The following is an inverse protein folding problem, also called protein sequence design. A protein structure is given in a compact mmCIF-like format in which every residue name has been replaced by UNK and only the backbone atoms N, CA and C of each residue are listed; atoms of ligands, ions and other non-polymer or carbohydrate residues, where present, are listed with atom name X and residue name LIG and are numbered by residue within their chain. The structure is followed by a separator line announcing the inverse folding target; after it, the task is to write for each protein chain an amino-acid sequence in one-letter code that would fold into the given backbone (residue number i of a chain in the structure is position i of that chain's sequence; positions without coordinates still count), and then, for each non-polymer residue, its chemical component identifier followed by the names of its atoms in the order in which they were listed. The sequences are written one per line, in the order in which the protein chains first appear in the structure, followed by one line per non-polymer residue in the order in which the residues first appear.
data_IF_458442270311
#
_entry.id   IF_458442270311
#
_cell.length_a   1.000
_cell.length_b   1.000
_cell.length_c   1.000
_cell.angle_alpha   90.00
_cell.angle_beta   90.00
_cell.angle_gamma   90.00
#
_symmetry.space_group_name_H-M   'P 1'
#
loop_
_entity.id
_entity.type
_entity.pdbx_description
1 polymer ?
#
# COMPACT_ATOMS: atom_id res chain seq x y z
N UNK A 1 -4.51 -1.59 54.08
CA UNK A 1 -5.25 -2.32 55.19
C UNK A 1 -6.02 -3.58 55.15
N UNK A 2 -6.16 -4.69 55.26
CA UNK A 2 -6.79 -5.87 55.46
C UNK A 2 -7.34 -6.38 54.22
N UNK A 3 -7.45 -7.76 53.87
CA UNK A 3 -6.92 -8.67 54.62
C UNK A 3 -7.07 -10.41 54.19
N UNK A 4 -6.55 -11.10 53.89
CA UNK A 4 -5.96 -12.76 53.78
C UNK A 4 -7.79 -13.23 53.89
N UNK A 5 -7.88 -14.22 52.98
CA UNK A 5 -8.58 -15.40 53.28
C UNK A 5 -8.37 -16.50 52.63
N UNK A 6 -6.81 -17.25 52.84
CA UNK A 6 -6.80 -18.64 52.96
C UNK A 6 -8.14 -19.36 52.78
N UNK A 7 -8.98 -20.72 51.81
CA UNK A 7 -9.32 -21.66 52.46
C UNK A 7 -9.05 -22.95 51.84
N UNK A 8 -7.89 -23.81 52.44
CA UNK A 8 -8.04 -25.16 52.43
C UNK A 8 -9.05 -25.99 52.44
N UNK A 9 -9.32 -26.77 51.29
CA UNK A 9 -10.03 -28.19 51.64
C UNK A 9 -9.35 -29.39 50.37
N UNK A 10 -9.04 -30.02 51.03
CA UNK A 10 -9.62 -31.59 51.04
C UNK A 10 -9.68 -31.97 49.77
N UNK A 11 -8.63 -33.09 49.40
CA UNK A 11 -9.11 -33.74 48.24
C UNK A 11 -10.00 -35.29 49.06
N UNK A 12 -10.50 -36.20 48.48
CA UNK A 12 -10.80 -37.49 48.19
C UNK A 12 -10.42 -38.65 47.37
N UNK A 13 -9.17 -39.52 47.43
CA UNK A 13 -8.98 -40.62 46.89
C UNK A 13 -10.21 -41.31 46.30
N UNK A 14 -10.10 -41.19 45.42
CA UNK A 14 -11.36 -42.32 44.39
C UNK A 14 -10.48 -43.03 43.44
N UNK A 15 -11.47 -44.57 43.69
CA UNK A 15 -10.34 -45.80 43.10
C UNK A 15 -10.29 -45.83 41.58
N UNK A 16 -8.93 -46.33 41.05
CA UNK A 16 -8.92 -46.19 39.39
C UNK A 16 -9.29 -48.02 39.62
N UNK A 17 -10.41 -47.69 38.65
CA UNK A 17 -11.32 -49.10 37.32
C UNK A 17 -10.51 -48.77 35.95
N UNK A 18 -9.39 -49.92 36.31
CA UNK A 18 -8.53 -50.00 34.40
C UNK A 18 -9.48 -51.09 33.87
N UNK A 19 -10.34 -49.95 32.96
CA UNK A 19 -11.20 -50.55 32.22
C UNK A 19 -9.99 -50.47 30.85
N UNK A 20 -9.78 -51.90 30.35
CA UNK A 20 -8.79 -51.73 28.99
C UNK A 20 -9.79 -51.05 27.85
N UNK A 21 -9.22 -50.47 26.94
CA UNK A 21 -9.61 -50.36 25.72
C UNK A 21 -9.95 -51.31 24.96
N UNK A 22 -11.17 -51.85 24.59
CA UNK A 22 -11.03 -52.86 23.60
C UNK A 22 -10.60 -52.17 22.18
N UNK A 23 -9.49 -52.55 21.64
CA UNK A 23 -9.00 -52.18 19.79
C UNK A 23 -9.84 -52.48 19.30
N UNK A 24 -10.89 -51.18 18.85
CA UNK A 24 -11.77 -51.53 17.33
C UNK A 24 -10.43 -51.53 16.22
N UNK A 25 -10.05 -52.91 15.85
CA UNK A 25 -9.52 -53.03 14.72
C UNK A 25 -10.97 -51.85 13.81
N UNK A 26 -10.24 -51.01 13.63
CA UNK A 26 -10.91 -50.06 12.17
C UNK A 26 -10.70 -50.76 10.88
N UNK A 27 -11.58 -51.71 10.33
CA UNK A 27 -11.35 -52.04 9.02
C UNK A 27 -11.17 -50.80 8.06
N UNK A 28 -10.66 -50.22 7.39
CA UNK A 28 -10.25 -49.14 6.75
C UNK A 28 -11.15 -49.94 5.86
N UNK A 29 -11.86 -49.47 5.25
CA UNK A 29 -13.09 -50.10 4.40
C UNK A 29 -12.38 -49.48 2.96
N UNK A 30 -11.58 -50.44 2.09
CA UNK A 30 -11.21 -50.13 0.85
C UNK A 30 -12.17 -49.20 0.01
N UNK A 31 -12.20 -48.00 -0.13
CA UNK A 31 -13.35 -47.27 -0.85
C UNK A 31 -12.96 -47.93 -2.42
N UNK A 32 -14.04 -48.76 -2.63
CA UNK A 32 -13.83 -49.02 -4.41
C UNK A 32 -12.97 -48.26 -5.03
N UNK A 33 -12.29 -48.75 -6.05
CA UNK A 33 -11.13 -47.77 -6.39
C UNK A 33 -11.53 -47.44 -7.54
N UNK A 34 -11.78 -46.04 -7.96
CA UNK A 34 -12.13 -45.48 -9.23
C UNK A 34 -11.36 -46.32 -10.28
N UNK A 35 -11.59 -46.49 -11.48
CA UNK A 35 -11.69 -46.91 -12.54
C UNK A 35 -11.42 -45.83 -13.32
N UNK A 36 -10.56 -45.91 -14.11
CA UNK A 36 -10.64 -44.69 -15.77
C UNK A 36 -10.54 -45.42 -16.90
N UNK A 37 -10.43 -45.19 -17.87
CA UNK A 37 -10.93 -44.79 -18.64
C UNK A 37 -10.44 -44.21 -20.27
N UNK A 38 -9.87 -44.12 -20.89
CA UNK A 38 -9.50 -43.46 -22.13
C UNK A 38 -9.40 -44.33 -23.42
N UNK A 39 -9.06 -43.46 -24.73
CA UNK A 39 -8.64 -44.19 -25.83
C UNK A 39 -7.51 -43.74 -25.84
N UNK A 40 -6.55 -44.64 -26.51
CA UNK A 40 -5.32 -44.63 -26.58
C UNK A 40 -4.85 -45.22 -27.96
N UNK A 41 -4.65 -44.62 -28.90
CA UNK A 41 -3.97 -45.42 -30.43
C UNK A 41 -5.16 -45.95 -31.17
N UNK A 42 -6.51 -45.40 -30.86
CA UNK A 42 -7.90 -46.37 -31.23
C UNK A 42 -8.01 -47.38 -30.46
N UNK A 43 -7.58 -47.78 -29.31
CA UNK A 43 -7.87 -48.84 -28.09
C UNK A 43 -7.94 -48.09 -26.51
N UNK A 44 -9.46 -49.05 -26.20
CA UNK A 44 -9.62 -48.42 -24.99
C UNK A 44 -8.70 -49.13 -23.85
N UNK A 45 -8.16 -48.36 -22.90
CA UNK A 45 -7.15 -48.67 -22.19
C UNK A 45 -7.86 -48.52 -20.62
N UNK A 46 -7.67 -49.05 -19.93
CA UNK A 46 -8.93 -49.01 -18.40
C UNK A 46 -7.54 -49.36 -17.58
N UNK A 47 -7.20 -48.67 -16.67
CA UNK A 47 -6.56 -48.46 -15.21
C UNK A 47 -7.44 -48.68 -13.88
N UNK A 48 -6.81 -48.94 -12.85
CA UNK A 48 -7.30 -48.52 -11.72
C UNK A 48 -6.85 -47.52 -11.26
N UNK A 49 -5.96 -46.38 -11.52
CA UNK A 49 -5.51 -45.21 -11.43
C UNK A 49 -5.57 -44.19 -12.87
N UNK A 50 -5.48 -43.02 -13.07
CA UNK A 50 -5.32 -42.43 -14.01
C UNK A 50 -4.47 -42.54 -15.02
N UNK A 51 -4.91 -42.78 -16.06
CA UNK A 51 -3.95 -43.00 -17.73
C UNK A 51 -3.05 -42.12 -17.64
N UNK A 52 -1.62 -42.15 -17.80
CA UNK A 52 -0.96 -41.09 -18.25
C UNK A 52 -0.70 -40.80 -19.49
N UNK A 53 -0.43 -42.09 -20.65
CA UNK A 53 -1.30 -41.61 -21.86
C UNK A 53 -2.47 -40.66 -22.26
N UNK A 54 -3.60 -40.47 -21.17
CA UNK A 54 -4.24 -39.54 -21.52
C UNK A 54 -4.08 -38.72 -20.90
N UNK A 55 -3.73 -38.26 -20.03
CA UNK A 55 -3.17 -37.00 -19.21
C UNK A 55 -3.32 -35.46 -20.24
N UNK A 56 -3.80 -35.46 -21.18
CA UNK A 56 -4.13 -34.29 -21.84
C UNK A 56 -5.31 -34.45 -23.07
N UNK A 57 -6.38 -35.57 -22.44
CA UNK A 57 -7.63 -35.96 -23.14
C UNK A 57 -8.48 -36.26 -22.20
N UNK A 58 -9.38 -36.38 -22.12
CA UNK A 58 -10.66 -36.88 -21.09
C UNK A 58 -10.58 -38.08 -21.03
N UNK A 59 -10.27 -38.49 -19.39
CA UNK A 59 -10.56 -39.99 -19.16
C UNK A 59 -11.82 -40.28 -18.33
N UNK A 60 -12.35 -41.31 -18.81
CA UNK A 60 -13.92 -41.48 -17.84
C UNK A 60 -13.88 -42.35 -16.59
N UNK A 61 -14.17 -42.10 -15.75
CA UNK A 61 -14.00 -42.93 -14.03
C UNK A 61 -15.51 -43.38 -14.27
N UNK A 62 -15.35 -44.71 -14.06
CA UNK A 62 -15.97 -45.86 -14.08
C UNK A 62 -16.20 -46.29 -12.64
N UNK A 63 -17.40 -47.22 -12.47
CA UNK A 63 -17.61 -47.74 -11.06
C UNK A 63 -17.18 -48.88 -11.58
N UNK A 64 -17.74 -50.07 -10.47
CA UNK A 64 -17.14 -51.21 -10.63
C UNK A 64 -17.81 -52.20 -11.64
N UNK A 65 -19.15 -51.45 -11.70
CA UNK A 65 -20.05 -52.11 -12.91
C UNK A 65 -19.86 -51.50 -14.49
N UNK A 66 -18.93 -50.88 -14.25
CA UNK A 66 -18.75 -50.30 -15.73
C UNK A 66 -19.61 -49.11 -15.80
N UNK A 67 -20.17 -48.70 -15.02
CA UNK A 67 -20.84 -47.75 -15.39
C UNK A 67 -20.15 -46.38 -15.13
N UNK A 68 -20.44 -45.32 -16.41
CA UNK A 68 -19.83 -43.82 -15.93
C UNK A 68 -20.25 -43.47 -14.68
N UNK A 69 -19.51 -43.05 -13.66
CA UNK A 69 -18.94 -42.43 -12.17
C UNK A 69 -19.26 -40.83 -12.57
N UNK A 70 -18.48 -40.14 -13.89
CA UNK A 70 -17.82 -38.91 -14.06
C UNK A 70 -16.81 -38.92 -15.32
N UNK A 71 -16.49 -37.60 -15.01
CA UNK A 71 -15.44 -37.28 -16.32
C UNK A 71 -13.81 -36.92 -15.38
N UNK A 72 -12.83 -37.04 -16.23
CA UNK A 72 -11.42 -36.37 -15.80
C UNK A 72 -11.16 -35.60 -16.44
N UNK A 73 -10.89 -33.82 -16.61
CA UNK A 73 -10.74 -33.06 -17.26
C UNK A 73 -8.94 -33.63 -17.61
N UNK A 74 -9.08 -33.38 -18.65
CA UNK A 74 -7.54 -32.85 -19.28
C UNK A 74 -6.41 -32.25 -18.35
N UNK A 75 -5.67 -32.51 -17.95
CA UNK A 75 -4.53 -32.04 -17.37
C UNK A 75 -3.88 -30.85 -18.29
N UNK A 76 -3.89 -29.39 -18.14
CA UNK A 76 -3.18 -28.66 -18.60
C UNK A 76 -2.05 -28.85 -18.42
N UNK A 77 -1.76 -28.41 -19.84
CA UNK A 77 0.01 -27.92 -20.34
C UNK A 77 0.61 -26.77 -19.11
N UNK A 78 1.95 -27.05 -19.29
CA UNK A 78 2.53 -26.17 -18.34
C UNK A 78 2.29 -24.50 -19.20
N UNK A 79 2.17 -24.44 -20.43
CA UNK A 79 2.07 -23.15 -21.15
C UNK A 79 0.52 -22.79 -20.70
N UNK A 80 -0.27 -23.53 -21.13
CA UNK A 80 -1.78 -22.99 -20.38
C UNK A 80 -2.17 -22.72 -18.59
N UNK A 81 -1.44 -23.72 -18.01
CA UNK A 81 -1.41 -23.11 -16.35
C UNK A 81 -0.64 -21.86 -16.54
N UNK A 82 0.20 -21.56 -17.06
CA UNK A 82 1.16 -20.22 -16.96
C UNK A 82 0.07 -18.90 -17.26
N UNK A 83 -0.52 -19.54 -18.23
CA UNK A 83 -1.54 -18.15 -19.02
C UNK A 83 -2.65 -17.89 -18.21
N UNK A 84 -3.36 -19.36 -17.64
CA UNK A 84 -4.47 -18.87 -16.85
C UNK A 84 -4.03 -18.57 -15.31
N UNK A 85 -2.57 -18.46 -14.84
CA UNK A 85 -2.28 -17.79 -13.85
C UNK A 85 -2.23 -16.89 -13.69
N UNK A 86 -1.06 -16.33 -15.19
CA UNK A 86 -1.28 -14.73 -15.75
C UNK A 86 -2.83 -14.14 -15.72
N UNK A 87 -3.58 -14.33 -16.51
CA UNK A 87 -4.97 -14.21 -16.36
C UNK A 87 -6.10 -14.03 -14.87
N UNK A 88 -5.33 -14.88 -14.05
CA UNK A 88 -5.92 -14.55 -12.49
C UNK A 88 -5.64 -13.53 -11.79
N UNK A 89 -3.58 -13.73 -12.08
CA UNK A 89 -2.93 -11.97 -11.37
C UNK A 89 -3.40 -10.96 -11.94
N UNK A 90 -3.22 -10.91 -13.21
CA UNK A 90 -4.40 -9.89 -14.06
C UNK A 90 -5.79 -9.28 -13.40
N UNK A 91 -6.73 -10.62 -13.44
CA UNK A 91 -8.15 -10.05 -12.73
C UNK A 91 -7.78 -9.70 -11.41
N UNK A 92 -6.56 -10.14 -10.89
CA UNK A 92 -6.36 -9.71 -9.07
C UNK A 92 -6.36 -8.95 -8.84
N UNK A 93 -5.71 -8.36 -9.94
CA UNK A 93 -5.00 -6.71 -9.88
C UNK A 93 -5.89 -5.54 -10.22
N UNK A 94 -7.04 -5.63 -11.36
CA UNK A 94 -7.90 -5.13 -11.20
C UNK A 94 -8.96 -5.03 -10.48
N UNK A 95 -9.45 -6.22 -10.11
CA UNK A 95 -10.28 -5.70 -8.43
C UNK A 95 -9.72 -5.16 -7.68
N UNK A 96 -8.44 -5.59 -6.96
CA UNK A 96 -8.10 -4.45 -5.90
C UNK A 96 -8.09 -3.24 -6.75
N UNK A 97 -7.55 -2.86 -7.78
CA UNK A 97 -7.49 -1.57 -8.17
C UNK A 97 -9.05 -0.65 -7.84
N UNK A 98 -10.42 -1.71 -8.51
CA UNK A 98 -11.12 -0.99 -8.25
C UNK A 98 -11.86 -1.02 -6.65
N UNK A 99 -11.64 -1.77 -6.19
CA UNK A 99 -11.29 -1.56 -4.58
C UNK A 99 -11.14 -0.81 -4.13
N UNK A 100 -9.35 -0.52 -4.42
CA UNK A 100 -8.93 0.86 -3.57
C UNK A 100 -9.86 1.56 -4.43
N UNK A 101 -10.29 1.94 -5.79
CA UNK A 101 -10.87 3.32 -6.49
C UNK A 101 -12.21 3.81 -5.50
N UNK A 102 -12.96 2.47 -4.99
CA UNK A 102 -14.26 2.54 -4.48
C UNK A 102 -13.98 3.27 -3.06
N UNK A 103 -12.32 2.67 -2.56
CA UNK A 103 -12.45 2.85 -0.95
C UNK A 103 -11.67 4.61 -0.72
N UNK A 104 -11.31 5.12 -1.92
CA UNK A 104 -10.81 6.68 -2.53
C UNK A 104 -11.89 7.41 -1.81
N UNK A 105 -13.07 6.85 -2.70
CA UNK A 105 -13.86 8.06 -3.30
C UNK A 105 -14.86 7.94 -2.22
N UNK A 106 -15.38 6.70 -1.31
CA UNK A 106 -15.87 6.77 -0.20
C UNK A 106 -15.17 7.58 1.15
N UNK A 107 -14.09 7.83 1.10
CA UNK A 107 -13.17 8.54 1.98
C UNK A 107 -13.41 9.90 1.59
N UNK A 108 -12.89 10.67 0.05
CA UNK A 108 -13.60 11.78 -0.48
C UNK A 108 -14.21 12.26 0.18
N UNK A 109 -15.82 11.42 0.24
CA UNK A 109 -17.08 12.14 0.20
C UNK A 109 -17.42 12.00 1.90
N UNK A 110 -16.92 11.08 2.62
CA UNK A 110 -17.12 11.32 4.19
C UNK A 110 -15.74 12.62 4.49
N UNK A 111 -14.64 12.89 3.77
CA UNK A 111 -14.00 13.99 4.40
C UNK A 111 -14.52 15.53 4.20
N UNK A 112 -15.16 15.16 2.71
CA UNK A 112 -15.96 16.40 2.05
C UNK A 112 -17.01 16.38 1.79
N UNK A 113 -17.89 16.39 2.26
CA UNK A 113 -19.73 16.11 2.32
C UNK A 113 -20.20 17.29 1.07
N UNK A 114 -19.47 18.35 1.23
CA UNK A 114 -19.92 19.60 0.42
C UNK A 114 -18.55 20.33 -0.10
N UNK A 115 -19.00 21.18 -1.21
CA UNK A 115 -17.63 22.19 -1.77
C UNK A 115 -17.17 22.69 -0.60
N UNK A 116 -18.06 23.61 0.36
CA UNK A 116 -17.77 24.42 0.91
C UNK A 116 -16.75 23.97 2.35
N UNK A 117 -16.71 22.37 2.62
CA UNK A 117 -15.79 21.79 3.50
C UNK A 117 -14.55 21.87 2.84
N UNK A 118 -14.43 20.88 1.37
CA UNK A 118 -13.10 21.18 0.77
C UNK A 118 -12.87 22.63 0.20
N UNK A 119 -13.56 23.38 -0.14
CA UNK A 119 -12.93 24.73 -0.17
C UNK A 119 -11.96 25.28 1.40
N UNK A 120 -12.35 24.90 1.98
CA UNK A 120 -12.24 25.43 3.39
C UNK A 120 -10.86 24.14 4.18
N UNK A 121 -10.57 23.53 3.67
CA UNK A 121 -9.64 22.67 3.97
C UNK A 121 -8.18 22.85 2.95
N UNK A 122 -8.75 23.18 1.80
CA UNK A 122 -8.04 23.89 0.31
C UNK A 122 -7.07 24.98 0.95
N UNK A 123 -8.11 26.04 1.33
CA UNK A 123 -7.61 27.23 2.01
C UNK A 123 -6.74 27.08 3.17
N UNK A 124 -7.03 26.16 4.15
CA UNK A 124 -6.24 25.92 5.27
C UNK A 124 -5.01 25.44 4.59
N UNK A 125 -4.83 24.31 3.49
CA UNK A 125 -3.75 24.01 3.64
C UNK A 125 -2.60 25.28 2.37
N UNK A 126 -3.20 25.93 1.72
CA UNK A 126 -2.47 26.80 1.16
C UNK A 126 -1.85 28.27 1.70
N UNK A 127 -2.73 28.21 3.07
CA UNK A 127 -2.41 29.72 4.03
C UNK A 127 -1.42 29.10 4.83
N UNK A 128 -0.93 27.96 5.18
CA UNK A 128 0.19 27.46 5.61
C UNK A 128 1.03 27.43 4.87
N UNK A 129 1.00 27.18 3.38
CA UNK A 129 2.72 27.45 2.41
C UNK A 129 2.54 29.05 2.22
N UNK A 130 1.86 29.69 2.39
CA UNK A 130 1.68 31.29 2.34
C UNK A 130 2.29 32.12 3.24
N UNK A 131 1.91 31.59 4.62
CA UNK A 131 2.88 32.03 5.67
C UNK A 131 4.34 31.50 5.11
N UNK A 132 4.77 30.53 5.19
CA UNK A 132 6.02 29.92 5.35
C UNK A 132 6.57 30.63 4.17
N UNK A 133 5.90 30.51 2.55
CA UNK A 133 6.70 31.61 1.53
C UNK A 133 6.94 33.47 2.28
N UNK A 134 6.41 33.68 2.82
CA UNK A 134 6.09 34.98 3.39
C UNK A 134 7.72 35.21 4.67
N UNK A 135 7.78 34.33 5.56
CA UNK A 135 8.67 34.16 5.90
C UNK A 135 9.95 33.76 6.02
N UNK A 136 10.17 32.79 4.51
CA UNK A 136 11.34 33.08 3.86
C UNK A 136 11.56 34.00 2.98
N UNK A 137 10.63 34.88 2.37
CA UNK A 137 10.81 36.11 1.70
C UNK A 137 11.55 37.57 2.87
N UNK A 138 10.86 37.38 3.93
CA UNK A 138 11.46 38.47 4.78
C UNK A 138 13.11 37.78 5.53
N UNK A 139 13.08 36.47 5.34
CA UNK A 139 14.40 36.47 5.94
C UNK A 139 15.12 36.47 4.53
N UNK A 140 14.81 36.33 3.56
CA UNK A 140 15.38 36.96 2.20
C UNK A 140 15.99 38.50 2.25
N UNK A 141 14.81 38.86 2.77
CA UNK A 141 15.28 40.89 2.76
C UNK A 141 16.13 41.21 3.93
N UNK A 142 16.05 40.07 4.65
CA UNK A 142 17.09 40.35 5.75
C UNK A 142 18.39 40.52 5.17
N UNK A 143 18.61 38.99 4.48
CA UNK A 143 20.05 38.86 4.61
C UNK A 143 20.35 39.89 3.68
N UNK A 144 19.77 40.68 2.35
CA UNK A 144 19.97 41.62 1.74
C UNK A 144 20.63 42.70 2.22
N UNK A 145 20.16 42.84 3.64
CA UNK A 145 20.44 44.12 4.10
C UNK A 145 21.38 44.22 5.33
N UNK A 146 21.79 42.73 5.34
CA UNK A 146 22.98 42.32 5.97
C UNK A 146 23.87 42.15 5.06
N UNK A 147 24.05 41.51 4.05
CA UNK A 147 24.73 41.68 2.49
C UNK A 147 25.50 42.90 2.40
N UNK A 148 24.57 44.05 2.34
CA UNK A 148 25.11 45.72 2.13
C UNK A 148 26.15 46.07 2.83
N UNK A 149 26.45 46.09 3.99
CA UNK A 149 27.26 46.77 5.00
C UNK A 149 28.94 45.96 4.36
N UNK A 150 28.77 44.65 4.74
CA UNK A 150 29.53 44.04 3.75
C UNK A 150 30.22 44.08 2.56
N UNK A 151 29.76 44.17 1.67
CA UNK A 151 30.15 44.55 0.67
C UNK A 151 30.33 46.30 0.56
N UNK A 152 29.68 47.42 1.14
CA UNK A 152 30.30 48.55 1.04
C UNK A 152 31.91 48.35 2.05
N UNK A 153 32.21 47.85 2.75
CA UNK A 153 33.14 47.24 3.16
C UNK A 153 34.51 46.76 2.29
N UNK A 154 33.84 46.02 1.14
CA UNK A 154 34.82 45.75 0.06
C UNK A 154 35.42 46.58 -0.74
N UNK A 155 35.12 48.02 -1.03
CA UNK A 155 35.25 49.46 -1.74
C UNK A 155 36.53 49.55 -0.96
N UNK A 156 36.90 49.80 0.55
CA UNK A 156 37.90 49.90 1.00
C UNK A 156 39.43 49.10 0.49
N UNK A 157 39.06 48.09 -0.12
CA UNK A 157 40.11 46.80 -0.77
C UNK A 157 40.09 46.41 -2.24
N UNK A 158 39.90 47.73 -3.03
CA UNK A 158 40.11 47.86 -4.21
C UNK A 158 41.27 47.74 -4.68
N UNK A 159 41.57 46.56 -5.13
CA UNK A 159 43.23 46.30 -5.67
C UNK A 159 43.94 45.75 -4.30
N UNK A 160 43.43 45.37 -3.58
CA UNK A 160 43.89 44.13 -2.41
C UNK A 160 43.32 43.46 -1.90
N UNK A 161 44.17 42.20 -1.47
CA UNK A 161 43.16 40.89 -0.81
C UNK A 161 42.35 41.05 0.26
N UNK A 162 40.91 40.97 0.21
CA UNK A 162 40.27 40.87 1.19
C UNK A 162 40.60 40.08 2.27
N UNK A 163 39.92 40.71 3.52
CA UNK A 163 40.59 40.24 4.88
C UNK A 163 39.69 38.78 5.17
N UNK A 164 40.15 37.99 5.51
CA UNK A 164 40.19 36.69 5.96
C UNK A 164 38.49 36.57 6.18
N UNK A 165 38.06 37.20 7.70
CA UNK A 165 36.59 37.36 8.21
C UNK A 165 36.37 38.24 7.49
N UNK A 166 35.74 39.13 6.58
CA UNK A 166 35.11 39.37 5.64
C UNK A 166 34.61 38.74 4.60
N UNK A 167 35.41 38.14 3.81
CA UNK A 167 35.53 37.51 2.91
C UNK A 167 34.29 36.20 3.55
N UNK A 168 34.74 35.76 4.40
CA UNK A 168 34.41 34.52 5.33
C UNK A 168 32.41 34.95 5.45
N UNK A 169 32.50 36.26 5.80
CA UNK A 169 30.93 36.55 6.10
C UNK A 169 29.88 36.92 5.01
N UNK A 170 30.87 36.84 3.77
CA UNK A 170 30.34 37.54 2.96
C UNK A 170 29.77 36.30 2.09
N UNK A 171 30.66 34.81 1.66
CA UNK A 171 30.52 33.86 1.59
C UNK A 171 29.77 33.18 2.55
N UNK A 172 29.10 33.15 3.64
CA UNK A 172 28.14 32.55 4.51
C UNK A 172 27.15 33.43 4.33
N UNK A 173 26.43 34.10 4.15
CA UNK A 173 25.62 35.01 3.89
C UNK A 173 25.03 34.97 2.54
N UNK A 174 25.92 34.65 1.40
CA UNK A 174 25.84 34.23 0.14
C UNK A 174 25.23 32.66 0.05
N UNK A 175 25.77 31.91 0.55
CA UNK A 175 25.37 30.68 0.68
C UNK A 175 24.16 30.59 1.74
N UNK A 176 23.58 31.00 2.59
CA UNK A 176 22.38 31.22 2.91
C UNK A 176 21.51 32.41 2.65
N UNK A 177 21.83 32.93 1.91
CA UNK A 177 20.89 33.54 0.87
C UNK A 177 20.46 32.48 -0.73
N UNK A 178 21.58 31.59 -1.09
CA UNK A 178 20.72 30.72 -2.09
C UNK A 178 19.90 29.69 -1.61
N UNK A 179 20.45 29.30 0.03
CA UNK A 179 19.84 28.14 0.45
C UNK A 179 18.13 28.52 0.89
N UNK A 180 17.80 30.09 1.29
CA UNK A 180 16.86 30.53 1.31
C UNK A 180 15.75 30.36 0.42
N UNK A 181 16.50 31.09 -1.11
CA UNK A 181 15.98 31.05 -2.11
C UNK A 181 15.66 30.13 -2.99
N UNK A 182 16.38 28.98 -2.99
CA UNK A 182 16.05 27.36 -3.03
C UNK A 182 14.93 27.04 -2.11
N UNK A 183 14.12 27.15 -0.99
CA UNK A 183 13.64 27.00 0.04
C UNK A 183 12.10 27.49 -0.43
N UNK A 184 12.70 29.11 -0.96
CA UNK A 184 11.32 29.72 -1.55
C UNK A 184 11.02 28.96 -2.75
N UNK A 185 11.61 28.18 -3.65
CA UNK A 185 11.39 28.53 -4.99
C UNK A 185 10.51 26.98 -4.51
N UNK A 186 11.39 25.61 -3.75
CA UNK A 186 10.60 24.56 -3.21
C UNK A 186 8.90 24.86 -2.95
N UNK A 187 9.14 25.94 -1.94
CA UNK A 187 7.95 25.84 -1.27
C UNK A 187 6.18 26.34 -2.31
N UNK A 188 6.89 27.44 -3.44
CA UNK A 188 6.29 27.92 -4.44
C UNK A 188 5.88 26.56 -5.34
N UNK A 189 6.67 25.70 -5.41
CA UNK A 189 6.24 24.49 -6.41
C UNK A 189 5.29 23.35 -5.74
N UNK A 190 5.68 23.51 -4.27
CA UNK A 190 4.46 22.93 -3.44
C UNK A 190 3.53 23.30 -3.43
N UNK A 191 2.99 24.80 -3.59
CA UNK A 191 1.59 25.66 -3.85
C UNK A 191 1.12 24.99 -5.11
N UNK A 192 1.91 24.96 -5.63
CA UNK A 192 1.10 24.73 -7.41
C UNK A 192 0.88 23.39 -7.75
N UNK A 193 1.24 22.24 -6.84
CA UNK A 193 1.04 20.87 -6.33
C UNK A 193 0.18 20.75 -5.87
N UNK A 194 0.22 21.42 -4.86
CA UNK A 194 -0.86 21.04 -3.91
C UNK A 194 -2.52 21.82 -4.42
N UNK A 195 -2.23 23.31 -5.21
CA UNK A 195 -3.38 23.54 -5.73
C UNK A 195 -4.31 22.78 -6.71
N UNK A 196 -3.05 22.10 -7.41
CA UNK A 196 -3.86 21.34 -8.93
C UNK A 196 -4.19 19.99 -8.22
N UNK A 197 -3.55 19.28 -6.78
CA UNK A 197 -4.41 18.42 -6.48
C UNK A 197 -5.80 18.55 -5.65
N UNK A 198 -5.65 19.36 -5.30
CA UNK A 198 -7.18 19.82 -4.65
C UNK A 198 -8.26 20.38 -6.29
N UNK A 199 -8.08 20.71 -6.98
CA UNK A 199 -8.77 20.98 -8.05
C UNK A 199 -9.10 19.44 -8.74
N UNK A 200 -8.31 18.75 -8.73
CA UNK A 200 -8.29 17.21 -8.90
C UNK A 200 -9.59 16.11 -8.57
N UNK A 201 -9.13 16.51 -7.06
CA UNK A 201 -10.22 16.22 -6.16
C UNK A 201 -11.52 17.08 -6.33
N UNK A 202 -11.41 18.19 -6.78
CA UNK A 202 -13.18 18.82 -6.36
C UNK A 202 -13.53 18.41 -7.54
N UNK A 203 -13.26 18.34 -8.93
CA UNK A 203 -13.63 17.59 -10.07
C UNK A 203 -14.26 16.43 -10.05
N UNK A 204 -13.38 15.75 -9.33
CA UNK A 204 -14.00 14.30 -8.78
C UNK A 204 -15.14 14.14 -8.00
N UNK A 205 -15.23 15.28 -6.79
CA UNK A 205 -16.14 15.37 -5.53
C UNK A 205 -17.51 16.16 -6.49
N UNK A 206 -17.24 16.73 -7.62
CA UNK A 206 -18.55 17.08 -8.25
C UNK A 206 -19.23 16.25 -9.10
N UNK A 207 -18.40 15.25 -9.37
CA UNK A 207 -19.55 14.22 -10.11
C UNK A 207 -20.04 12.97 -8.97
N UNK A 208 -18.84 12.96 -8.21
CA UNK A 208 -19.73 11.78 -6.97
C UNK A 208 -20.93 12.80 -6.17
N UNK A 209 -20.95 13.88 -5.60
CA UNK A 209 -22.00 14.77 -5.15
C UNK A 209 -23.16 14.29 -6.54
N UNK A 210 -23.10 14.67 -7.50
CA UNK A 210 -24.09 14.51 -8.44
C UNK A 210 -24.05 13.55 -8.55
N UNK A 211 -24.04 12.18 -7.95
CA UNK A 211 -24.38 11.15 -7.98
C UNK A 211 -23.64 9.75 -8.54
N UNK A 212 -22.41 9.64 -9.51
CA UNK A 212 -22.05 9.31 -9.43
C UNK A 212 -21.12 7.96 -8.21
N UNK A 213 -21.36 6.89 -8.73
CA UNK A 213 -20.34 5.94 -8.22
C UNK A 213 -19.62 5.81 -7.80
N UNK A 214 -19.23 5.93 -6.55
CA UNK A 214 -17.20 5.16 -6.18
C UNK A 214 -16.52 4.73 -7.04
N UNK A 215 -15.98 4.53 -6.92
CA UNK A 215 -15.08 3.69 -8.01
C UNK A 215 -15.43 3.80 -9.47
N UNK A 216 -16.45 4.66 -10.01
CA UNK A 216 -16.49 4.63 -11.75
C UNK A 216 -15.87 5.64 -12.43
N UNK A 217 -14.77 6.17 -11.78
CA UNK A 217 -13.55 7.03 -12.73
C UNK A 217 -12.12 6.71 -12.73
N UNK A 218 -12.38 5.56 -11.57
CA UNK A 218 -10.75 4.87 -12.05
C UNK A 218 -10.23 5.40 -10.81
N UNK A 219 -8.90 4.72 -11.02
CA UNK A 219 -8.04 5.70 -10.13
C UNK A 219 -7.24 7.00 -10.98
N UNK A 220 -6.78 7.70 -9.80
CA UNK A 220 -6.03 9.12 -10.37
C UNK A 220 -4.30 9.07 -10.23
N UNK A 221 -4.01 8.88 -10.68
CA UNK A 221 -2.52 8.79 -10.69
C UNK A 221 -2.13 9.76 -10.21
N UNK A 222 -2.17 11.37 -9.62
CA UNK A 222 -1.57 12.11 -9.06
C UNK A 222 -1.62 11.97 -7.44
N UNK A 223 -2.18 10.90 -6.87
CA UNK A 223 -2.60 10.12 -5.72
C UNK A 223 -1.17 9.79 -4.90
N UNK A 224 -0.03 9.99 -5.15
CA UNK A 224 1.16 10.06 -4.84
C UNK A 224 0.70 10.42 -3.46
N UNK A 225 0.91 9.79 -1.87
CA UNK A 225 1.02 10.36 -0.79
C UNK A 225 2.09 11.45 -0.91
N UNK A 226 1.92 12.91 -0.20
CA UNK A 226 2.54 13.88 0.24
C UNK A 226 3.72 12.63 1.22
N UNK A 227 5.03 12.58 0.92
CA UNK A 227 6.09 12.23 1.73
C UNK A 227 6.02 12.63 2.98
N UNK A 228 5.74 11.47 4.12
CA UNK A 228 5.86 11.90 5.36
C UNK A 228 7.06 13.48 5.59
N UNK A 229 6.51 14.08 6.94
CA UNK A 229 7.36 15.31 6.87
C UNK A 229 9.07 14.87 7.73
N UNK A 230 9.71 15.15 7.47
CA UNK A 230 10.75 15.07 7.94
C UNK A 230 10.93 14.80 9.46
N UNK A 231 11.07 13.47 9.75
CA UNK A 231 10.89 12.83 10.90
C UNK A 231 12.30 14.24 11.90
N UNK A 232 11.57 14.42 12.94
CA UNK A 232 11.94 15.66 14.01
C UNK A 232 13.49 14.84 14.49
N UNK A 233 14.36 14.90 14.18
CA UNK A 233 15.64 14.58 15.00
C UNK A 233 15.73 14.44 16.17
N UNK A 234 16.24 13.20 16.49
CA UNK A 234 16.04 12.79 18.06
C UNK A 234 16.89 13.72 18.78
N UNK A 235 16.76 14.69 19.40
CA UNK A 235 17.89 15.33 20.57
C UNK A 235 18.44 14.17 20.97
N UNK A 236 19.92 13.67 20.90
CA UNK A 236 20.97 13.06 21.98
C UNK A 236 20.94 13.90 22.91
N UNK A 237 20.49 13.52 24.35
CA UNK A 237 20.57 13.49 25.56
C UNK A 237 22.03 13.33 26.23
N UNK A 238 22.94 14.64 26.89
CA UNK A 238 24.11 14.33 27.22
C UNK A 238 24.62 13.32 28.14
#
# INVERSE_FOLDING_TARGET
MHALARLLAATPLAAAIAAAPAAALAQEQKKPGAIYSCVVNGRTVVLDRPIPECASKEQRILNSDGSTRGLRTPELTSDERAAMEAKQQEEALARAQQREAIRRDRNLLARFPNQKAHDKAREAALDSLRTGIKASEQRLAALEKERKPLMDETEFYVGKPLPAKLKQQIDANDATTEAQRSLVANQKAEMVRVTKLYDEELERLRKLWSGAQPGSMGIIASAEAPASAPAKPKTAKP
#
